data_IF_593760518310
#
_entry.id   IF_593760518310
#
_cell.length_a   1.000
_cell.length_b   1.000
_cell.length_c   1.000
_cell.angle_alpha   90.00
_cell.angle_beta   90.00
_cell.angle_gamma   90.00
#
_symmetry.space_group_name_H-M   'P 1'
#
loop_
_entity.id
_entity.type
_entity.pdbx_description
1 polymer ?
#
# COMPACT_ATOMS: atom_id res chain seq x y z
N UNK A 1 46.19 -43.78 -5.16
CA UNK A 1 44.77 -43.52 -6.20
C UNK A 1 43.41 -42.72 -5.14
N UNK A 2 44.10 -43.21 -3.77
CA UNK A 2 42.78 -43.10 -2.93
C UNK A 2 42.53 -41.50 -2.79
N UNK A 3 43.51 -40.80 -2.74
CA UNK A 3 43.41 -39.02 -2.01
C UNK A 3 43.45 -37.72 -3.22
N UNK A 4 43.56 -38.51 -4.68
CA UNK A 4 43.24 -37.79 -5.69
C UNK A 4 41.57 -37.11 -5.66
N UNK A 5 40.78 -38.64 -5.72
CA UNK A 5 39.50 -38.41 -6.11
C UNK A 5 38.61 -37.72 -5.42
N UNK A 6 39.19 -37.21 -4.15
CA UNK A 6 38.77 -36.56 -3.15
C UNK A 6 38.63 -35.06 -3.21
N UNK A 7 39.57 -34.50 -3.68
CA UNK A 7 39.85 -33.65 -4.22
C UNK A 7 38.97 -32.88 -5.57
N UNK A 8 38.68 -33.63 -6.57
CA UNK A 8 37.58 -33.62 -7.55
C UNK A 8 36.26 -33.43 -7.18
N UNK A 9 35.51 -34.46 -5.80
CA UNK A 9 34.55 -34.62 -5.67
C UNK A 9 34.84 -33.15 -4.75
N UNK A 10 35.29 -32.10 -3.89
CA UNK A 10 35.34 -31.48 -3.39
C UNK A 10 35.27 -29.54 -4.45
N UNK A 11 35.78 -30.42 -5.73
CA UNK A 11 35.68 -28.88 -6.49
C UNK A 11 34.19 -29.03 -7.21
N UNK A 12 33.73 -30.17 -7.87
CA UNK A 12 32.11 -30.48 -7.97
C UNK A 12 31.46 -29.66 -7.13
N UNK A 13 31.02 -29.71 -6.06
CA UNK A 13 30.34 -28.98 -5.04
C UNK A 13 30.30 -27.41 -4.52
N UNK A 14 31.48 -27.48 -5.23
CA UNK A 14 31.97 -26.15 -5.58
C UNK A 14 31.17 -24.68 -6.53
N UNK A 15 30.92 -26.03 -7.71
CA UNK A 15 29.85 -25.25 -9.26
C UNK A 15 28.64 -25.67 -9.26
N UNK A 16 27.99 -25.78 -8.03
CA UNK A 16 26.67 -25.99 -8.24
C UNK A 16 25.51 -24.29 -7.36
N UNK A 17 26.81 -23.14 -7.40
CA UNK A 17 26.47 -21.84 -7.34
C UNK A 17 25.71 -21.59 -8.67
N UNK A 18 23.70 -22.10 -8.59
CA UNK A 18 23.36 -21.67 -9.78
C UNK A 18 23.65 -19.99 -9.91
N UNK A 19 23.63 -20.10 -11.01
CA UNK A 19 24.69 -18.46 -11.57
C UNK A 19 23.33 -17.71 -11.61
N UNK A 20 22.81 -17.07 -10.62
CA UNK A 20 22.99 -15.55 -10.84
C UNK A 20 21.98 -14.89 -11.72
N UNK A 21 20.65 -15.45 -11.83
CA UNK A 21 19.51 -14.38 -12.42
C UNK A 21 18.62 -13.91 -10.77
N UNK A 22 19.63 -13.82 -9.43
CA UNK A 22 19.14 -13.09 -8.71
C UNK A 22 19.07 -11.50 -8.52
N UNK A 23 20.75 -11.21 -9.43
CA UNK A 23 20.73 -10.27 -8.79
C UNK A 23 20.16 -8.25 -9.26
N UNK A 24 20.04 -8.38 -10.56
CA UNK A 24 19.65 -7.28 -11.23
C UNK A 24 18.07 -6.91 -10.59
N UNK A 25 17.27 -7.79 -10.43
CA UNK A 25 16.36 -7.37 -9.56
C UNK A 25 15.57 -6.71 -8.06
N UNK A 26 17.18 -7.86 -7.76
CA UNK A 26 16.98 -7.02 -6.18
C UNK A 26 17.45 -5.46 -6.43
N UNK A 27 18.23 -4.87 -7.22
CA UNK A 27 18.78 -3.80 -7.00
C UNK A 27 17.65 -3.39 -7.69
N UNK A 28 17.06 -3.44 -8.80
CA UNK A 28 15.81 -2.52 -9.54
C UNK A 28 14.50 -2.30 -8.28
N UNK A 29 14.41 -3.34 -7.20
CA UNK A 29 13.28 -2.83 -6.25
C UNK A 29 14.06 -2.11 -5.33
N UNK A 30 15.53 -2.00 -4.27
CA UNK A 30 15.63 -1.30 -4.07
C UNK A 30 16.18 0.23 -4.32
N UNK A 31 16.14 -0.03 -5.72
CA UNK A 31 16.30 1.26 -6.61
C UNK A 31 15.07 2.55 -6.41
N UNK A 32 13.66 1.51 -6.82
CA UNK A 32 12.51 1.84 -6.66
C UNK A 32 12.54 2.61 -4.97
N UNK A 33 13.22 1.84 -4.09
CA UNK A 33 12.24 1.93 -2.67
C UNK A 33 13.44 3.71 -2.44
N UNK A 34 14.08 3.82 -3.16
CA UNK A 34 14.88 5.59 -3.39
C UNK A 34 14.62 6.16 -3.79
N UNK A 35 13.13 6.00 -4.40
CA UNK A 35 12.89 7.00 -5.53
C UNK A 35 11.60 7.51 -4.89
N UNK A 36 11.51 7.79 -3.45
CA UNK A 36 10.32 8.42 -2.38
C UNK A 36 11.46 9.72 -2.18
N UNK A 37 10.73 11.18 -2.46
CA UNK A 37 11.15 12.16 -1.87
C UNK A 37 10.39 12.38 -0.21
N UNK A 38 11.10 12.80 0.95
CA UNK A 38 10.73 13.09 1.78
C UNK A 38 10.88 14.50 2.30
N UNK A 39 9.70 15.19 2.61
CA UNK A 39 9.26 16.13 2.80
C UNK A 39 8.07 16.45 2.92
N UNK A 40 7.57 16.88 3.96
CA UNK A 40 6.03 17.69 4.53
C UNK A 40 5.96 19.20 4.76
N UNK A 41 7.13 19.90 4.04
CA UNK A 41 6.94 21.46 3.74
C UNK A 41 5.58 22.02 2.82
N UNK A 42 5.00 22.73 3.23
CA UNK A 42 4.14 23.47 2.21
C UNK A 42 2.65 22.91 2.42
N UNK A 43 2.40 21.81 3.27
CA UNK A 43 1.00 20.81 2.96
C UNK A 43 0.16 21.81 3.73
N UNK A 44 -1.10 21.70 3.34
CA UNK A 44 -2.33 23.02 3.95
C UNK A 44 -3.28 22.76 4.04
N UNK A 45 -3.59 21.18 3.47
CA UNK A 45 -4.55 20.32 3.20
C UNK A 45 -4.89 19.86 4.86
N UNK A 46 -6.13 19.68 5.25
CA UNK A 46 -6.79 19.16 6.29
C UNK A 46 -6.41 17.28 5.99
N UNK A 47 -6.89 17.19 4.72
CA UNK A 47 -6.75 15.69 4.32
C UNK A 47 -5.35 15.70 3.71
N UNK A 48 -4.43 14.55 4.34
CA UNK A 48 -2.88 13.81 4.41
C UNK A 48 -2.89 12.76 5.11
N UNK A 49 -1.71 12.47 4.23
CA UNK A 49 -0.51 11.26 4.91
C UNK A 49 0.41 11.35 5.47
N UNK A 50 0.70 11.55 6.41
CA UNK A 50 1.94 12.06 7.12
C UNK A 50 2.88 10.71 7.42
N UNK A 51 4.19 10.39 7.73
CA UNK A 51 4.74 9.55 8.73
C UNK A 51 6.41 9.70 8.16
N UNK A 52 6.88 9.14 9.14
CA UNK A 52 8.58 8.65 8.74
C UNK A 52 8.99 7.48 8.72
N UNK A 53 9.19 7.14 7.48
CA UNK A 53 9.96 5.84 7.20
C UNK A 53 11.23 6.07 6.97
N UNK A 54 12.03 4.98 7.44
CA UNK A 54 13.66 4.62 7.93
C UNK A 54 14.22 6.75 8.35
N UNK A 55 13.43 7.08 9.21
CA UNK A 55 14.25 8.17 9.90
C UNK A 55 13.65 9.31 8.98
N UNK A 56 12.86 9.40 8.03
CA UNK A 56 13.03 10.13 7.15
C UNK A 56 11.25 10.54 6.80
N UNK A 57 11.00 11.79 6.67
CA UNK A 57 9.73 11.82 6.77
C UNK A 57 8.81 12.05 5.30
N UNK A 58 7.86 10.90 5.65
CA UNK A 58 7.31 11.12 4.12
C UNK A 58 5.85 11.81 4.41
N UNK A 59 5.45 12.33 3.26
CA UNK A 59 4.15 13.03 2.98
C UNK A 59 2.89 13.37 1.95
N UNK A 60 1.73 13.39 1.57
CA UNK A 60 1.16 13.37 0.51
C UNK A 60 -0.04 13.98 0.98
N UNK A 61 -0.65 14.84 0.28
CA UNK A 61 -1.98 15.32 0.77
C UNK A 61 -2.94 15.74 -0.53
N UNK A 62 -4.57 16.03 -0.38
CA UNK A 62 -5.17 16.07 -1.05
C UNK A 62 -4.88 17.71 -1.74
N UNK A 63 -5.29 17.72 -2.52
CA UNK A 63 -5.45 19.54 -3.98
C UNK A 63 -3.71 19.38 -3.83
N UNK A 64 -3.06 18.60 -3.68
CA UNK A 64 -1.50 19.18 -4.01
C UNK A 64 -1.03 17.68 -4.85
N UNK A 65 -1.54 17.30 -6.38
CA UNK A 65 -1.55 16.35 -7.16
C UNK A 65 -1.73 14.86 -5.92
N UNK A 66 -2.56 15.18 -5.30
CA UNK A 66 -3.57 13.93 -4.88
C UNK A 66 -4.98 14.15 -4.69
N UNK A 67 -5.80 13.62 -5.39
CA UNK A 67 -7.10 13.15 -4.32
C UNK A 67 -7.42 12.49 -3.30
N UNK A 68 -8.05 12.46 -2.21
CA UNK A 68 -8.73 11.85 -1.44
C UNK A 68 -9.77 10.98 -1.43
N UNK A 69 -9.82 9.46 -1.63
CA UNK A 69 -11.00 8.94 -1.86
C UNK A 69 -11.36 7.70 -1.48
N UNK A 70 -12.87 7.82 -0.95
CA UNK A 70 -13.08 6.41 -0.47
C UNK A 70 -13.84 6.05 -1.67
N UNK A 71 -13.62 4.00 -0.80
CA UNK A 71 -14.15 3.29 -2.31
C UNK A 71 -14.66 2.00 -1.42
N UNK A 72 -14.85 0.87 -2.40
CA UNK A 72 -15.22 -0.53 -2.32
C UNK A 72 -14.02 -0.76 -2.42
N UNK A 73 -13.09 -2.22 -2.31
CA UNK A 73 -12.32 -2.79 -2.29
C UNK A 73 -12.99 -4.42 -2.42
N UNK A 74 -13.04 -5.56 -3.49
CA UNK A 74 -12.99 -6.56 -3.29
C UNK A 74 -12.17 -7.85 -3.05
N UNK A 75 -11.96 -8.89 -2.58
CA UNK A 75 -11.12 -10.11 -2.53
C UNK A 75 -10.66 -10.32 -3.58
N UNK A 76 -10.87 -9.88 -5.06
CA UNK A 76 -10.10 -10.31 -6.37
C UNK A 76 -10.23 -9.12 -7.63
N UNK A 77 -10.37 -8.05 -7.33
CA UNK A 77 -9.86 -6.54 -8.14
C UNK A 77 -10.09 -5.66 -7.88
N UNK A 78 -8.70 -5.02 -7.87
CA UNK A 78 -8.92 -3.84 -7.50
C UNK A 78 -9.87 -2.46 -7.96
N UNK A 79 -10.44 -1.72 -7.67
CA UNK A 79 -10.89 -0.15 -7.63
C UNK A 79 -12.48 0.20 -8.88
N UNK A 80 -13.18 0.60 -8.29
CA UNK A 80 -14.48 1.31 -9.33
C UNK A 80 -14.01 2.49 -9.95
N UNK A 81 -15.11 2.47 -11.37
CA UNK A 81 -16.11 2.68 -11.44
C UNK A 81 -16.66 1.28 -12.73
N UNK A 82 -16.67 0.07 -12.54
CA UNK A 82 -17.76 -1.10 -13.95
C UNK A 82 -18.77 -1.74 -13.12
N UNK A 83 -19.80 -1.58 -13.94
CA UNK A 83 -20.66 -2.45 -13.70
C UNK A 83 -20.46 -3.50 -12.75
N UNK A 84 -21.21 -3.84 -11.88
CA UNK A 84 -20.54 -4.97 -10.95
C UNK A 84 -21.26 -5.92 -11.06
N UNK A 85 -21.19 -7.12 -10.82
CA UNK A 85 -21.59 -8.40 -10.95
C UNK A 85 -21.48 -9.23 -9.76
N UNK A 86 -22.75 -9.06 -8.81
CA UNK A 86 -22.94 -9.07 -7.30
C UNK A 86 -22.15 -10.30 -6.83
N UNK A 87 -22.42 -11.53 -8.31
CA UNK A 87 -22.43 -13.05 -7.74
C UNK A 87 -20.74 -13.97 -7.86
N UNK A 88 -19.99 -12.72 -8.30
CA UNK A 88 -18.95 -12.77 -8.45
C UNK A 88 -17.87 -12.70 -7.44
N UNK A 89 -18.26 -12.17 -5.78
CA UNK A 89 -17.05 -11.16 -5.15
C UNK A 89 -17.88 -12.18 -4.07
N UNK A 90 -16.54 -12.82 -2.74
CA UNK A 90 -17.08 -13.07 -1.91
C UNK A 90 -16.28 -12.61 -0.70
N UNK A 91 -16.17 -11.22 -0.58
CA UNK A 91 -15.39 -10.59 0.17
C UNK A 91 -15.35 -8.72 -0.42
N UNK A 92 -15.88 -7.95 0.66
CA UNK A 92 -16.15 -6.60 0.46
C UNK A 92 -16.04 -5.66 1.68
N UNK A 93 -14.89 -4.41 1.21
CA UNK A 93 -14.37 -4.19 2.69
C UNK A 93 -14.23 -2.43 1.85
N UNK A 94 -14.32 -1.37 2.34
CA UNK A 94 -13.66 -0.22 2.44
C UNK A 94 -12.33 0.01 2.08
N UNK A 95 -12.23 1.25 1.14
CA UNK A 95 -10.31 1.35 0.72
C UNK A 95 -10.86 3.44 0.73
N UNK A 96 -9.83 3.20 1.75
CA UNK A 96 -9.70 5.04 1.89
C UNK A 96 -8.35 5.04 1.16
N UNK A 97 -8.35 5.83 -0.18
CA UNK A 97 -6.90 6.49 -0.73
C UNK A 97 -6.32 7.68 -0.96
N UNK A 98 -5.31 8.02 -0.76
CA UNK A 98 -4.60 8.73 -1.61
C UNK A 98 -4.20 8.56 -2.88
N UNK A 99 -4.80 8.97 -4.03
CA UNK A 99 -4.57 8.93 -5.38
C UNK A 99 -4.32 9.97 -6.05
N UNK A 100 -3.05 10.20 -7.00
CA UNK A 100 -2.74 11.18 -7.51
C UNK A 100 -3.95 11.66 -8.96
N UNK A 101 -3.86 13.13 -8.69
CA UNK A 101 -5.11 13.83 -9.38
C UNK A 101 -4.94 13.62 -11.18
N UNK A 102 -3.96 13.60 -11.00
CA UNK A 102 -3.17 13.37 -12.71
C UNK A 102 -3.23 12.39 -13.22
N UNK A 103 -4.17 11.50 -14.49
CA UNK A 103 -3.68 10.80 -15.53
C UNK A 103 -2.76 11.48 -16.53
N UNK A 104 -1.61 11.95 -15.89
CA UNK A 104 -0.83 11.86 -16.76
C UNK A 104 -0.25 11.09 -17.41
N UNK A 105 -0.46 10.09 -18.50
CA UNK A 105 0.26 9.59 -19.36
C UNK A 105 1.24 9.42 -19.11
N UNK A 106 2.19 7.93 -18.87
CA UNK A 106 3.49 8.42 -18.36
C UNK A 106 4.11 8.38 -20.10
N UNK A 107 5.17 9.45 -20.37
CA UNK A 107 5.35 9.57 -21.73
C UNK A 107 6.72 8.67 -21.82
N UNK A 108 7.00 7.57 -20.92
CA UNK A 108 7.44 6.19 -20.87
C UNK A 108 6.54 5.58 -21.02
N UNK A 109 6.09 4.82 -22.28
CA UNK A 109 5.31 3.77 -21.81
C UNK A 109 6.32 2.17 -21.68
N UNK A 110 6.07 1.56 -20.56
CA UNK A 110 7.25 0.41 -19.97
C UNK A 110 6.48 -1.05 -20.49
N UNK A 111 7.09 -1.42 -21.12
CA UNK A 111 7.16 -2.81 -21.74
C UNK A 111 6.71 -3.79 -20.81
N UNK A 112 5.84 -4.65 -20.52
CA UNK A 112 5.56 -5.34 -18.87
C UNK A 112 5.82 -4.79 -17.65
N UNK A 113 5.86 -3.68 -17.63
CA UNK A 113 5.09 -2.87 -16.12
C UNK A 113 3.76 -2.93 -15.97
N UNK A 114 3.04 -3.18 -15.55
CA UNK A 114 1.71 -2.44 -15.72
C UNK A 114 1.41 -0.94 -14.92
N UNK A 115 1.28 -0.23 -15.53
CA UNK A 115 1.08 1.58 -16.03
C UNK A 115 -0.38 1.85 -14.91
N UNK A 116 -0.90 0.37 -14.43
CA UNK A 116 -1.84 1.36 -13.54
C UNK A 116 -1.30 1.54 -12.14
N UNK A 117 -0.04 1.62 -11.70
CA UNK A 117 0.09 1.70 -10.51
C UNK A 117 1.06 2.99 -9.97
N UNK A 118 -0.29 3.86 -10.60
CA UNK A 118 0.02 5.66 -9.87
C UNK A 118 0.19 5.62 -8.28
N UNK A 119 0.54 6.15 -8.03
CA UNK A 119 1.78 5.97 -6.76
C UNK A 119 0.65 6.38 -5.72
N UNK A 120 0.02 5.80 -4.76
CA UNK A 120 -1.20 5.54 -4.26
C UNK A 120 -0.90 5.46 -2.44
N UNK A 121 -1.37 5.68 -1.32
CA UNK A 121 -1.26 5.46 -0.36
C UNK A 121 -2.63 5.12 0.23
N UNK A 122 -2.62 3.40 0.66
CA UNK A 122 -4.15 3.30 0.80
C UNK A 122 -4.08 2.68 2.24
N UNK A 123 -5.52 2.74 2.67
CA UNK A 123 -5.80 1.97 3.64
C UNK A 123 -7.08 1.12 3.62
N UNK A 124 -7.15 -0.56 4.14
CA UNK A 124 -7.96 -0.88 3.36
C UNK A 124 -9.08 -1.31 5.06
N UNK A 125 -10.12 -1.67 5.37
CA UNK A 125 -10.60 -2.12 6.19
C UNK A 125 -10.32 -3.49 6.41
N UNK A 126 -11.21 -4.17 7.08
CA UNK A 126 -11.63 -5.56 7.48
C UNK A 126 -12.69 -5.79 5.88
N UNK A 127 -12.71 -6.70 5.67
CA UNK A 127 -14.14 -7.43 4.82
C UNK A 127 -14.88 -8.22 5.11
N UNK A 128 -16.17 -7.72 5.09
CA UNK A 128 -17.56 -8.98 5.39
C UNK A 128 -17.44 -9.99 4.46
N UNK A 129 -18.14 -11.47 4.47
CA UNK A 129 -18.08 -12.39 3.44
C UNK A 129 -19.62 -11.76 3.38
N UNK A 130 -20.00 -11.32 1.69
CA UNK A 130 -21.52 -11.26 1.54
C UNK A 130 -21.47 -11.74 0.17
N UNK A 131 -22.64 -12.12 -0.68
CA UNK A 131 -23.13 -12.04 -1.93
C UNK A 131 -23.26 -11.27 -2.62
N UNK A 132 -23.70 -9.83 -2.07
CA UNK A 132 -23.59 -8.51 -2.36
C UNK A 132 -23.16 -7.14 -1.83
N UNK A 133 -22.90 -6.32 -2.30
CA UNK A 133 -22.26 -5.16 -1.81
C UNK A 133 -22.98 -4.42 -1.01
N UNK A 134 -22.38 -4.45 0.68
CA UNK A 134 -23.63 -4.18 1.35
C UNK A 134 -23.28 -2.19 1.15
N UNK A 135 -24.45 -1.77 1.95
CA UNK A 135 -24.36 -0.22 1.77
C UNK A 135 -23.39 0.47 2.21
N UNK A 136 -22.42 1.03 1.54
CA UNK A 136 -21.19 1.76 2.44
C UNK A 136 -21.44 2.60 4.01
N UNK A 137 -22.13 3.23 4.07
CA UNK A 137 -23.12 3.15 5.57
C UNK A 137 -22.79 2.16 6.36
N UNK A 138 -23.30 1.29 6.36
CA UNK A 138 -23.06 -0.08 7.03
C UNK A 138 -21.72 -0.29 7.11
N UNK A 139 -20.86 -0.49 6.19
CA UNK A 139 -19.38 -0.75 6.66
C UNK A 139 -18.77 0.42 7.00
N UNK A 140 -19.02 1.63 6.88
CA UNK A 140 -18.66 2.76 8.16
C UNK A 140 -19.14 2.60 9.27
N UNK A 141 -19.72 2.11 9.62
CA UNK A 141 -20.26 2.01 11.23
C UNK A 141 -20.49 0.91 11.59
N UNK A 142 -19.46 -0.37 10.58
CA UNK A 142 -19.19 -1.43 11.14
C UNK A 142 -17.60 -1.40 11.23
N UNK A 143 -16.60 -0.62 10.70
CA UNK A 143 -15.56 -0.66 10.67
C UNK A 143 -14.73 0.65 11.44
N UNK A 144 -15.11 1.61 11.12
CA UNK A 144 -15.04 2.83 11.69
C UNK A 144 -15.70 3.52 12.49
N UNK A 145 -14.71 3.32 13.92
CA UNK A 145 -15.15 4.03 15.06
C UNK A 145 -14.02 4.16 16.38
N UNK A 146 -13.79 5.02 16.49
CA UNK A 146 -12.71 5.35 17.49
C UNK A 146 -12.22 4.07 18.33
N UNK A 147 -10.59 3.98 18.24
CA UNK A 147 -10.19 3.11 19.12
C UNK A 147 -9.02 2.60 18.57
N UNK A 148 -8.63 0.97 19.04
CA UNK A 148 -7.36 0.42 18.05
C UNK A 148 -7.46 -0.68 17.82
N UNK A 149 -7.63 -0.52 16.39
CA UNK A 149 -7.52 -1.50 15.55
C UNK A 149 -6.63 -2.65 15.02
N UNK A 150 -7.33 -4.06 14.56
CA UNK A 150 -6.56 -5.22 14.52
C UNK A 150 -5.62 -4.95 12.78
N UNK A 151 -4.46 -5.35 12.66
CA UNK A 151 -3.62 -5.50 11.91
C UNK A 151 -4.03 -6.53 10.82
N UNK A 152 -4.15 -6.87 10.02
CA UNK A 152 -4.69 -7.84 9.00
C UNK A 152 -3.03 -9.09 8.80
N UNK A 153 -3.76 -9.83 9.46
CA UNK A 153 -2.21 -10.63 9.54
C UNK A 153 -2.40 -12.23 8.78
N UNK A 154 -1.49 -12.87 8.42
CA UNK A 154 -1.66 -14.49 8.14
C UNK A 154 -2.36 -15.34 8.47
N UNK A 155 -2.12 -14.77 10.14
CA UNK A 155 -3.13 -16.00 10.65
C UNK A 155 -5.02 -15.46 11.24
N UNK A 156 -5.03 -14.32 11.26
CA UNK A 156 -6.14 -13.13 11.37
C UNK A 156 -6.60 -12.54 9.90
N UNK A 157 -7.31 -13.08 9.32
CA UNK A 157 -7.83 -11.96 7.94
C UNK A 157 -8.70 -10.98 8.37
N UNK A 158 -9.07 -10.77 9.57
CA UNK A 158 -9.94 -9.78 10.00
C UNK A 158 -9.66 -8.88 10.37
N UNK A 159 -8.82 -8.22 9.51
CA UNK A 159 -8.28 -6.52 10.54
C UNK A 159 -7.92 -5.58 9.14
N UNK A 160 -7.51 -4.11 9.44
CA UNK A 160 -6.71 -3.54 8.80
C UNK A 160 -5.58 -3.91 7.77
N UNK A 161 -5.34 -3.02 6.57
CA UNK A 161 -4.50 -2.87 6.03
C UNK A 161 -4.18 -2.44 5.55
N UNK A 162 -2.82 -1.74 5.47
CA UNK A 162 -1.87 -0.30 4.61
C UNK A 162 -1.18 -0.74 3.49
N UNK A 163 -1.41 0.00 2.78
CA UNK A 163 -0.31 -0.38 1.56
C UNK A 163 0.11 1.37 0.75
N UNK A 164 1.40 1.26 0.88
CA UNK A 164 2.23 2.31 -0.26
C UNK A 164 2.37 1.92 -1.34
N UNK A 165 1.66 1.93 -2.72
CA UNK A 165 2.23 1.20 -3.83
C UNK A 165 2.63 2.54 -4.98
N UNK A 166 3.58 2.03 -5.67
CA UNK A 166 3.85 3.64 -7.01
C UNK A 166 4.78 2.74 -8.03
N UNK A 167 4.82 3.28 -8.95
CA UNK A 167 5.55 2.57 -10.29
C UNK A 167 6.84 3.60 -10.26
N UNK A 168 7.84 3.19 -10.21
CA UNK A 168 9.30 3.34 -10.30
C UNK A 168 9.06 3.93 -11.88
N UNK A 169 8.76 4.80 -12.45
CA UNK A 169 8.90 5.69 -13.98
C UNK A 169 9.23 7.06 -13.77
N UNK A 170 8.52 7.87 -14.81
CA UNK A 170 8.64 9.22 -14.76
C UNK A 170 7.44 9.66 -13.84
N UNK A 171 7.97 9.69 -12.42
CA UNK A 171 7.12 9.85 -11.06
C UNK A 171 7.48 11.68 -10.87
N UNK A 172 8.28 12.23 -12.18
CA UNK A 172 8.58 13.69 -11.86
C UNK A 172 7.46 14.35 -11.56
N UNK A 173 6.05 14.53 -11.99
CA UNK A 173 5.08 14.93 -11.42
C UNK A 173 4.55 14.70 -10.06
N UNK A 174 4.97 14.01 -9.59
CA UNK A 174 3.71 13.56 -7.77
C UNK A 174 4.85 13.71 -6.78
N UNK A 175 4.45 14.42 -5.99
CA UNK A 175 4.97 15.38 -4.66
C UNK A 175 5.22 13.70 -3.47
N UNK A 176 6.60 13.84 -3.41
CA UNK A 176 6.68 11.81 -2.21
C UNK A 176 7.73 11.39 -3.50
N UNK A 177 7.58 11.39 -4.57
CA UNK A 177 8.71 10.86 -5.47
C UNK A 177 9.38 11.26 -6.51
N UNK A 178 10.48 10.86 -6.83
CA UNK A 178 12.17 11.17 -7.46
C UNK A 178 11.92 10.42 -9.14
N UNK A 179 12.48 11.50 -10.31
CA UNK A 179 12.51 10.88 -11.50
C UNK A 179 13.69 9.76 -11.70
N UNK A 180 13.14 8.80 -11.92
CA UNK A 180 13.85 7.40 -12.79
C UNK A 180 13.40 7.17 -14.46
N UNK A 181 14.53 6.94 -15.23
CA UNK A 181 14.27 6.51 -16.51
C UNK A 181 13.59 4.70 -16.27
N UNK A 182 14.37 3.93 -15.68
CA UNK A 182 14.01 2.56 -15.77
C UNK A 182 12.93 2.37 -14.70
N UNK A 183 11.66 1.35 -15.70
CA UNK A 183 10.71 1.05 -15.26
C UNK A 183 10.66 0.09 -14.25
N UNK A 184 9.98 0.12 -12.85
CA UNK A 184 10.01 -0.94 -11.90
C UNK A 184 8.68 -0.61 -11.54
N UNK A 185 8.09 -1.57 -10.63
CA UNK A 185 6.87 -1.55 -9.89
C UNK A 185 7.38 -1.93 -8.54
N UNK A 186 7.28 -0.63 -7.61
CA UNK A 186 7.35 -0.44 -5.71
C UNK A 186 6.15 -0.42 -5.06
N UNK A 187 6.17 -1.31 -4.31
CA UNK A 187 5.15 -1.32 -3.17
C UNK A 187 5.68 -1.65 -2.12
N UNK A 188 5.12 -1.15 -0.53
CA UNK A 188 5.12 -1.78 0.63
C UNK A 188 3.90 -1.82 1.34
N UNK A 189 3.71 -2.66 2.34
CA UNK A 189 2.53 -2.78 3.21
C UNK A 189 2.60 -3.29 3.99
N UNK A 190 1.71 -3.35 4.66
CA UNK A 190 1.26 -4.61 6.12
C UNK A 190 0.87 -5.91 5.36
N UNK A 191 1.36 -7.15 5.66
CA UNK A 191 0.95 -7.99 4.77
C UNK A 191 1.76 -9.49 4.74
N UNK A 192 1.13 -10.36 5.10
CA UNK A 192 1.63 -11.90 4.29
C UNK A 192 2.45 -12.34 5.54
N UNK A 193 2.79 -11.93 6.44
CA UNK A 193 3.49 -12.36 7.63
C UNK A 193 3.07 -12.26 9.22
N UNK A 194 3.82 -13.12 10.41
CA UNK A 194 3.02 -12.94 11.39
C UNK A 194 3.79 -11.28 12.07
N UNK A 195 2.69 -10.30 12.06
CA UNK A 195 3.54 -8.88 12.39
C UNK A 195 3.83 -8.88 14.02
N UNK A 196 4.65 -8.35 13.94
CA UNK A 196 4.90 -8.08 15.63
C UNK A 196 3.87 -7.36 16.23
N UNK A 197 3.14 -7.99 16.98
CA UNK A 197 2.10 -6.68 17.91
C UNK A 197 2.41 -5.65 18.66
N UNK A 198 3.46 -5.65 18.68
CA UNK A 198 4.65 -4.54 19.60
C UNK A 198 5.01 -3.40 18.60
N UNK A 199 4.92 -3.59 17.70
CA UNK A 199 5.33 -2.56 16.54
C UNK A 199 4.63 -2.33 15.54
N UNK A 200 3.35 -3.06 15.43
CA UNK A 200 1.99 -2.67 14.71
C UNK A 200 1.07 -2.45 15.06
N UNK A 201 0.68 -1.14 15.18
CA UNK A 201 -0.62 -0.78 15.81
C UNK A 201 -1.35 0.19 14.91
N UNK A 202 -2.59 0.09 14.29
CA UNK A 202 -3.65 1.31 14.17
C UNK A 202 -4.70 1.66 15.17
N UNK A 203 -5.02 2.78 15.29
CA UNK A 203 -5.65 3.34 15.82
C UNK A 203 -6.70 5.05 15.59
N UNK A 204 -8.14 4.65 15.11
CA UNK A 204 -8.87 5.72 14.83
C UNK A 204 -8.65 7.03 15.98
N UNK A 205 -8.13 7.82 16.10
CA UNK A 205 -7.96 8.35 16.83
C UNK A 205 -9.23 9.66 17.22
N UNK A 206 -9.32 9.84 15.85
CA UNK A 206 -10.26 10.90 15.95
C UNK A 206 -11.50 10.58 14.89
N UNK A 207 -12.25 11.10 14.68
CA UNK A 207 -13.80 10.35 13.80
C UNK A 207 -14.84 11.68 14.76
N UNK A 208 -15.29 12.34 13.50
CA UNK A 208 -16.21 13.19 13.02
C UNK A 208 -17.42 12.95 12.09
N UNK A 209 -18.70 12.88 12.44
CA UNK A 209 -19.33 12.60 11.61
C UNK A 209 -20.44 13.90 11.47
N UNK A 210 -20.34 14.25 10.19
CA UNK A 210 -21.53 15.77 10.19
C UNK A 210 -22.52 14.71 8.94
N UNK A 211 -23.73 15.00 9.08
CA UNK A 211 -25.04 14.66 8.57
C UNK A 211 -25.31 16.21 7.51
N UNK A 212 -25.88 15.81 6.24
CA UNK A 212 -26.51 16.38 5.56
C UNK A 212 -27.41 15.94 4.82
N UNK A 213 -28.79 16.63 4.47
CA UNK A 213 -29.93 16.22 3.54
C UNK A 213 -29.08 15.53 2.74
N UNK A 214 -28.13 15.54 1.86
CA UNK A 214 -27.77 14.15 0.46
C UNK A 214 -26.82 12.97 1.25
N UNK A 215 -25.86 13.57 2.23
CA UNK A 215 -24.34 12.65 2.76
C UNK A 215 -24.35 12.87 4.14
N UNK A 216 -23.68 11.72 4.36
CA UNK A 216 -22.86 11.32 5.92
C UNK A 216 -21.85 11.66 5.27
N UNK A 217 -20.84 12.77 5.79
CA UNK A 217 -19.56 13.06 6.37
C UNK A 217 -18.68 12.74 7.48
N UNK A 218 -17.88 11.71 7.13
CA UNK A 218 -17.01 11.10 7.80
C UNK A 218 -15.47 11.91 7.63
N UNK A 219 -15.18 12.76 8.85
CA UNK A 219 -13.77 12.87 9.07
C UNK A 219 -12.90 12.71 10.20
N UNK A 220 -11.90 11.35 9.56
CA UNK A 220 -11.50 10.29 10.37
C UNK A 220 -9.42 10.35 10.06
N UNK A 221 -9.46 10.63 11.55
CA UNK A 221 -7.62 10.41 11.96
C UNK A 221 -7.73 9.10 12.64
N UNK A 222 -6.67 7.96 11.11
CA UNK A 222 -5.58 7.08 11.75
C UNK A 222 -4.48 7.47 12.04
N UNK A 223 -3.98 7.24 13.24
CA UNK A 223 -2.80 6.73 13.66
C UNK A 223 -1.92 5.58 13.12
N UNK A 224 -0.84 5.54 12.89
CA UNK A 224 -0.36 3.92 11.89
C UNK A 224 1.14 3.86 12.33
N UNK A 225 1.67 2.98 13.27
CA UNK A 225 2.86 2.17 13.57
C UNK A 225 2.85 0.94 12.60
N UNK A 226 3.46 0.71 11.74
CA UNK A 226 3.66 -0.34 11.22
C UNK A 226 4.58 -0.77 10.48
N UNK A 227 5.39 -2.11 10.59
CA UNK A 227 6.26 -3.09 9.67
C UNK A 227 6.46 -2.82 8.17
N UNK A 228 6.99 -2.24 7.53
CA UNK A 228 6.86 -2.40 5.94
C UNK A 228 7.50 -3.03 5.61
N UNK A 229 7.21 -4.40 5.01
CA UNK A 229 7.27 -5.30 3.86
C UNK A 229 7.39 -4.69 2.79
N UNK A 230 7.96 -5.38 1.36
CA UNK A 230 7.98 -5.13 0.17
C UNK A 230 7.77 -6.69 -0.68
N UNK A 231 7.01 -6.80 -1.29
CA UNK A 231 7.49 -8.51 -2.21
C UNK A 231 7.45 -8.23 -3.61
N UNK A 232 8.40 -9.08 -3.88
CA UNK A 232 9.13 -8.93 -5.20
C UNK A 232 7.92 -9.88 -6.72
N UNK A 233 8.28 -9.57 -7.40
CA UNK A 233 7.35 -10.42 -8.75
C UNK A 233 6.85 -11.95 -8.59
N UNK A 234 8.14 -12.48 -7.50
CA UNK A 234 7.86 -14.03 -7.75
C UNK A 234 7.33 -14.60 -5.93
N UNK A 235 6.98 -13.15 -5.93
CA UNK A 235 6.23 -13.13 -4.40
C UNK A 235 7.07 -13.22 -2.83
N UNK A 236 8.27 -13.09 -3.14
CA UNK A 236 9.11 -12.94 -2.28
C UNK A 236 8.63 -11.91 -1.09
N UNK A 237 8.99 -11.97 0.13
CA UNK A 237 8.50 -10.70 0.30
C UNK A 237 9.52 -10.45 1.81
N UNK A 238 10.11 -8.91 1.90
CA UNK A 238 11.39 -8.40 2.44
C UNK A 238 11.26 -6.95 3.30
N UNK A 239 11.42 -7.41 4.52
CA UNK A 239 11.26 -6.12 5.19
C UNK A 239 11.95 -5.11 4.76
N UNK A 240 10.84 -4.12 4.69
CA UNK A 240 11.39 -2.36 3.87
C UNK A 240 11.92 -1.90 5.63
N UNK A 241 11.52 -1.43 6.23
CA UNK A 241 11.66 -0.67 6.97
C UNK A 241 9.99 -0.22 8.19
N UNK A 242 10.30 0.76 8.79
CA UNK A 242 9.20 0.60 10.06
C UNK A 242 8.57 1.96 9.40
N UNK A 243 7.14 2.18 9.32
CA UNK A 243 6.45 3.68 9.22
C UNK A 243 6.13 3.54 10.92
N UNK A 244 7.01 5.16 11.53
CA UNK A 244 6.55 5.75 12.75
C UNK A 244 5.92 6.40 12.33
N UNK A 245 5.21 7.30 13.70
CA UNK A 245 3.90 8.36 13.14
C UNK A 245 3.61 8.34 12.37
N UNK A 246 2.74 7.62 11.53
CA UNK A 246 1.74 7.42 10.42
C UNK A 246 0.37 8.26 10.99
N UNK A 247 0.44 9.55 10.35
CA UNK A 247 -1.12 10.20 10.42
C UNK A 247 -1.91 10.33 9.11
N UNK A 248 -3.03 9.21 9.21
CA UNK A 248 -3.78 8.85 7.68
C UNK A 248 -5.05 9.74 8.26
N UNK A 249 -5.54 11.12 7.63
CA UNK A 249 -6.56 12.06 7.80
C UNK A 249 -7.30 12.17 6.87
N UNK A 250 -8.90 11.52 6.79
CA UNK A 250 -9.36 11.37 5.73
C UNK A 250 -10.71 11.92 5.65
N UNK A 251 -11.42 12.17 4.61
CA UNK A 251 -12.65 12.31 4.79
C UNK A 251 -13.34 11.79 3.21
N UNK A 252 -14.53 11.17 4.62
CA UNK A 252 -14.93 10.14 3.40
C UNK A 252 -16.98 10.81 3.34
N UNK A 253 -17.06 11.30 2.00
CA UNK A 253 -18.57 10.95 1.60
C UNK A 253 -19.73 10.05 1.60
N UNK A 254 -20.53 9.79 2.09
CA UNK A 254 -21.10 8.52 2.23
C UNK A 254 -23.04 8.82 1.44
N UNK A 255 -23.14 8.65 0.36
CA UNK A 255 -24.77 9.13 0.37
C UNK A 255 -25.90 8.37 1.02
N UNK A 256 -26.70 8.78 1.75
CA UNK A 256 -27.85 8.48 2.54
C UNK A 256 -29.04 7.00 1.51
#
# INVERSE_FOLDING_TARGET
MKKLLIIIAALVISNSCQKDDYLEFYDLKYECTKSMKFSCEGITSDQYFKGIINGKEFCVSHGNKYKDLTGFYTGGTTTSPFEFDPSEFGRVGLVFKFEPEVNQNPTTICDGVDMSSVPSINLWSPYVIDSTIPPMKQLMDEFISIGEKKFWTKDDSNGFRFFINWTCGDTTYYEGFDRRTDCIQGGFGTGGKKLNPQKNRIVISDLHITETPDFYIYDITFEINAELFSTDKYRNTYHYGQLEDGIFKHRAFVEK
#
